data_IF_970606868871
#
_entry.id   IF_970606868871
#
_cell.length_a   1.000
_cell.length_b   1.000
_cell.length_c   1.000
_cell.angle_alpha   90.00
_cell.angle_beta   90.00
_cell.angle_gamma   90.00
#
_symmetry.space_group_name_H-M   'P 1'
#
loop_
_entity.id
_entity.type
_entity.pdbx_description
1 polymer ?
#
# COMPACT_ATOMS: atom_id res chain seq x y z
N UNK A 1 58.60 32.64 -29.10
CA UNK A 1 58.15 33.53 -28.42
C UNK A 1 57.64 34.33 -28.39
N UNK A 2 57.11 34.97 -26.97
CA UNK A 2 55.92 35.88 -26.49
C UNK A 2 54.69 35.91 -27.21
N UNK A 3 53.38 35.33 -26.30
CA UNK A 3 53.19 36.27 -25.33
C UNK A 3 51.81 37.28 -25.74
N UNK A 4 50.97 37.38 -25.21
CA UNK A 4 49.85 37.04 -24.14
C UNK A 4 48.77 37.40 -24.00
N UNK A 5 47.71 36.26 -23.33
CA UNK A 5 46.62 36.79 -22.48
C UNK A 5 45.71 37.95 -22.96
N UNK A 6 44.44 37.62 -23.20
CA UNK A 6 43.51 38.20 -22.05
C UNK A 6 41.96 38.81 -22.80
N UNK A 7 41.13 38.63 -22.56
CA UNK A 7 39.62 38.74 -22.46
C UNK A 7 38.68 39.08 -23.59
N UNK A 8 38.08 37.49 -24.18
CA UNK A 8 36.99 38.15 -24.45
C UNK A 8 35.79 37.31 -23.73
N UNK A 9 35.18 38.25 -22.78
CA UNK A 9 33.83 37.80 -22.17
C UNK A 9 32.64 37.59 -22.97
N UNK A 10 32.52 36.82 -23.58
CA UNK A 10 31.24 35.72 -24.43
C UNK A 10 30.23 35.63 -23.31
N UNK A 11 29.21 36.28 -23.29
CA UNK A 11 27.62 35.27 -22.69
C UNK A 11 26.87 34.68 -23.65
N UNK A 12 26.88 33.39 -23.10
CA UNK A 12 25.86 32.68 -23.62
C UNK A 12 24.57 31.54 -22.81
N UNK A 13 23.98 32.28 -22.53
CA UNK A 13 22.87 31.10 -22.45
C UNK A 13 22.87 29.90 -21.34
N UNK A 14 22.63 30.30 -19.86
CA UNK A 14 22.43 29.22 -18.79
C UNK A 14 20.51 28.86 -19.52
N UNK A 15 20.69 27.38 -19.57
CA UNK A 15 18.87 26.30 -19.20
C UNK A 15 19.69 25.09 -18.36
N UNK A 16 19.62 25.44 -17.14
CA UNK A 16 19.25 24.81 -16.14
C UNK A 16 17.86 24.71 -15.62
N UNK A 17 17.44 23.82 -16.07
CA UNK A 17 16.17 23.30 -14.97
C UNK A 17 15.98 22.90 -14.09
N UNK A 18 16.02 23.57 -13.16
CA UNK A 18 16.59 22.83 -11.83
C UNK A 18 15.11 23.62 -11.31
N UNK A 19 14.51 22.89 -10.58
CA UNK A 19 12.97 22.58 -9.87
C UNK A 19 12.63 24.23 -9.07
N UNK A 20 11.62 24.18 -9.29
CA UNK A 20 11.11 25.56 -8.73
C UNK A 20 10.27 25.21 -7.37
N UNK A 21 10.73 24.66 -6.37
CA UNK A 21 9.90 24.43 -5.14
C UNK A 21 10.38 25.77 -4.68
N UNK A 22 9.13 26.42 -3.51
CA UNK A 22 8.96 27.51 -2.95
C UNK A 22 8.67 28.72 -3.95
N UNK A 23 6.64 29.09 -3.91
CA UNK A 23 6.05 30.36 -3.69
C UNK A 23 5.05 29.95 -2.37
N UNK A 24 5.67 29.74 -1.73
CA UNK A 24 4.65 30.25 -0.07
C UNK A 24 4.80 31.56 -0.25
N UNK A 25 3.96 32.58 0.37
CA UNK A 25 3.43 33.56 0.75
C UNK A 25 3.10 34.77 -0.42
N UNK A 26 1.17 34.59 -0.39
CA UNK A 26 1.40 36.19 -1.25
C UNK A 26 0.21 35.92 -1.99
N UNK A 27 -1.12 36.06 -1.72
CA UNK A 27 -2.37 36.70 -2.59
C UNK A 27 -2.73 35.84 -3.94
N UNK A 28 -3.93 34.94 -3.67
CA UNK A 28 -5.20 35.03 -4.50
C UNK A 28 -5.50 33.82 -3.98
N UNK A 29 -6.94 33.43 -3.36
CA UNK A 29 -7.89 32.61 -2.84
C UNK A 29 -7.59 31.46 -1.42
N UNK A 30 -7.52 32.02 -0.50
CA UNK A 30 -7.95 31.34 0.75
C UNK A 30 -8.86 30.44 0.81
N UNK A 31 -8.99 29.62 0.33
CA UNK A 31 -10.15 28.71 0.38
C UNK A 31 -10.33 28.27 1.55
N UNK A 32 -10.84 28.58 2.29
CA UNK A 32 -11.19 28.48 3.88
C UNK A 32 -11.86 27.15 3.94
N UNK A 33 -11.74 26.09 4.61
CA UNK A 33 -12.42 24.95 4.94
C UNK A 33 -13.82 25.30 5.94
N UNK A 34 -13.63 26.86 6.20
CA UNK A 34 -14.58 27.26 7.68
C UNK A 34 -16.19 27.23 7.06
N UNK A 35 -16.41 27.80 5.55
CA UNK A 35 -17.83 27.52 5.53
C UNK A 35 -18.36 26.01 4.72
N UNK A 36 -17.24 25.63 4.58
CA UNK A 36 -18.02 24.38 4.13
C UNK A 36 -18.11 23.17 5.43
N UNK A 37 -16.71 23.21 6.35
CA UNK A 37 -17.29 23.13 7.58
C UNK A 37 -18.51 23.60 8.35
N UNK A 38 -18.79 24.83 8.38
CA UNK A 38 -20.12 24.92 8.87
C UNK A 38 -21.85 24.77 8.50
N UNK A 39 -21.25 24.52 7.06
CA UNK A 39 -22.40 24.07 5.99
C UNK A 39 -22.78 22.50 6.46
N UNK A 40 -21.90 21.80 6.75
CA UNK A 40 -21.46 20.45 7.05
C UNK A 40 -22.13 19.87 8.34
N UNK A 41 -22.17 20.99 9.41
CA UNK A 41 -22.43 20.93 10.89
C UNK A 41 -23.73 21.23 11.16
N UNK A 42 -24.18 22.65 10.00
CA UNK A 42 -25.87 22.58 9.88
C UNK A 42 -26.26 21.47 9.34
N UNK A 43 -26.15 20.58 8.16
CA UNK A 43 -26.65 19.88 7.66
C UNK A 43 -26.61 18.31 9.14
N UNK A 44 -25.66 18.26 9.68
CA UNK A 44 -25.94 17.28 10.47
C UNK A 44 -27.09 17.73 11.52
N UNK A 45 -26.40 18.64 12.52
CA UNK A 45 -27.78 19.23 13.05
C UNK A 45 -29.17 19.12 12.67
N UNK A 46 -29.50 19.40 11.32
CA UNK A 46 -30.78 19.39 11.01
C UNK A 46 -31.05 17.96 10.74
N UNK A 47 -30.18 16.98 10.51
CA UNK A 47 -31.40 15.28 9.76
C UNK A 47 -30.65 14.38 10.72
N UNK A 48 -29.53 14.85 11.54
CA UNK A 48 -29.05 14.22 12.49
C UNK A 48 -28.40 14.43 13.57
N UNK A 49 -29.71 15.17 14.72
CA UNK A 49 -29.38 16.26 15.82
C UNK A 49 -28.77 15.44 16.89
N UNK A 50 -27.71 16.04 17.36
CA UNK A 50 -26.83 15.43 18.81
C UNK A 50 -26.31 13.69 18.07
N UNK A 51 -26.52 13.12 17.09
CA UNK A 51 -25.49 11.77 16.78
C UNK A 51 -24.68 11.49 16.02
N UNK A 52 -24.44 12.89 15.43
CA UNK A 52 -22.91 12.90 14.75
C UNK A 52 -22.29 14.29 15.14
N UNK A 53 -20.99 14.18 15.22
CA UNK A 53 -19.98 15.31 15.61
C UNK A 53 -18.73 16.01 14.37
N UNK A 54 -18.58 17.00 14.15
CA UNK A 54 -17.42 17.37 13.23
C UNK A 54 -16.08 17.99 13.95
N UNK A 55 -15.25 16.57 13.63
CA UNK A 55 -13.84 16.69 14.53
C UNK A 55 -13.07 16.89 13.86
N UNK A 56 -13.25 17.38 12.40
CA UNK A 56 -12.14 18.05 11.45
C UNK A 56 -12.84 18.21 9.94
N UNK A 57 -12.06 18.84 9.35
CA UNK A 57 -12.22 19.45 7.83
C UNK A 57 -11.07 19.99 7.36
N UNK A 58 -10.69 18.68 5.55
CA UNK A 58 -9.52 19.63 4.95
C UNK A 58 -9.91 19.80 3.74
N UNK A 59 -9.50 20.70 2.69
CA UNK A 59 -9.36 20.90 1.42
C UNK A 59 -9.09 19.88 0.89
N UNK A 60 -10.09 19.91 -0.40
CA UNK A 60 -9.91 19.12 -1.42
C UNK A 60 -8.65 19.87 -2.59
N UNK A 61 -7.82 18.78 -3.12
CA UNK A 61 -7.26 19.53 -4.57
C UNK A 61 -8.05 18.58 -5.70
N UNK A 62 -8.10 19.57 -6.52
CA UNK A 62 -7.85 21.33 -6.56
C UNK A 62 -8.89 22.10 -5.63
N UNK A 63 -8.38 22.59 -4.93
CA UNK A 63 -9.09 23.68 -4.16
C UNK A 63 -10.84 24.37 -4.21
N UNK A 64 -10.57 24.23 -6.04
CA UNK A 64 -12.49 24.38 -6.17
C UNK A 64 -13.08 23.33 -5.87
N UNK A 65 -12.92 22.19 -5.58
CA UNK A 65 -13.46 21.23 -5.67
C UNK A 65 -14.15 21.17 -3.99
N UNK A 66 -13.83 21.95 -3.30
CA UNK A 66 -14.38 21.89 -1.51
C UNK A 66 -13.78 21.31 -0.70
N UNK A 67 -14.33 20.89 0.17
CA UNK A 67 -13.99 20.25 1.30
C UNK A 67 -14.30 18.75 1.89
N UNK A 68 -13.55 17.90 2.26
CA UNK A 68 -14.03 16.84 3.21
C UNK A 68 -13.86 17.40 4.69
N UNK A 69 -15.28 16.72 4.94
CA UNK A 69 -15.27 17.09 6.39
C UNK A 69 -16.13 15.27 7.18
N UNK A 70 -15.08 15.31 8.43
CA UNK A 70 -15.04 14.53 9.62
C UNK A 70 -15.94 14.25 10.16
N UNK A 71 -16.52 13.69 10.51
CA UNK A 71 -17.06 13.19 11.88
C UNK A 71 -17.24 12.49 12.87
N UNK A 72 -17.65 12.48 14.17
CA UNK A 72 -17.65 11.03 14.83
C UNK A 72 -18.86 11.12 15.10
N UNK A 73 -19.24 9.63 15.47
CA UNK A 73 -20.74 9.43 15.75
C UNK A 73 -21.04 9.26 17.20
N UNK A 74 -21.86 9.74 17.94
CA UNK A 74 -21.98 10.15 19.22
C UNK A 74 -21.95 8.79 20.12
N UNK A 75 -22.54 7.92 19.44
CA UNK A 75 -22.88 6.17 20.04
C UNK A 75 -21.87 5.08 19.75
N UNK A 76 -21.35 5.53 18.42
CA UNK A 76 -20.08 4.40 17.97
C UNK A 76 -18.67 5.15 17.68
N UNK A 77 -18.13 4.80 18.70
CA UNK A 77 -16.49 5.23 18.81
C UNK A 77 -15.67 4.80 17.81
N UNK A 78 -16.07 3.94 17.14
CA UNK A 78 -15.71 3.12 15.62
C UNK A 78 -15.63 3.62 14.31
N UNK A 79 -16.97 4.05 14.29
CA UNK A 79 -17.60 4.65 13.29
C UNK A 79 -16.99 6.01 12.92
N UNK A 80 -16.60 6.18 11.74
CA UNK A 80 -16.25 7.84 10.79
C UNK A 80 -16.77 7.97 10.15
N UNK A 81 -17.18 9.34 9.74
CA UNK A 81 -18.24 9.82 8.68
C UNK A 81 -17.49 10.47 7.81
N UNK A 82 -16.98 10.43 6.37
CA UNK A 82 -16.71 11.24 5.53
C UNK A 82 -17.61 12.23 4.63
N UNK A 83 -17.70 13.55 4.57
CA UNK A 83 -18.49 13.77 3.86
C UNK A 83 -17.45 14.75 3.07
N UNK A 84 -17.97 14.93 1.69
CA UNK A 84 -17.48 16.32 0.71
C UNK A 84 -18.18 16.82 0.75
N UNK A 85 -17.91 18.08 0.71
CA UNK A 85 -19.19 19.04 0.50
C UNK A 85 -18.52 20.54 -0.27
N UNK A 86 -18.89 20.86 -1.29
CA UNK A 86 -18.74 22.22 -2.03
C UNK A 86 -19.71 23.46 -1.64
N UNK A 87 -19.98 24.18 -0.56
CA UNK A 87 -20.74 25.12 -0.28
C UNK A 87 -21.15 25.93 -1.30
N UNK A 88 -20.25 26.31 -1.72
CA UNK A 88 -20.01 27.62 -2.56
C UNK A 88 -20.97 27.15 -4.22
N UNK A 89 -20.74 25.07 -4.52
CA UNK A 89 -22.16 25.09 -5.43
C UNK A 89 -23.40 24.59 -4.59
N UNK A 90 -23.51 24.20 -3.22
CA UNK A 90 -24.39 23.70 -2.41
C UNK A 90 -24.79 22.12 -2.15
N UNK A 91 -23.68 21.60 -3.12
CA UNK A 91 -23.63 20.20 -3.17
C UNK A 91 -22.44 19.47 -2.34
N UNK A 92 -23.10 18.48 -2.04
CA UNK A 92 -21.91 17.11 -2.13
C UNK A 92 -21.99 15.80 -2.38
N UNK A 93 -20.43 15.73 -3.04
CA UNK A 93 -20.19 14.78 -4.00
C UNK A 93 -21.05 15.05 -5.18
N UNK A 94 -21.07 15.94 -5.47
CA UNK A 94 -22.08 16.65 -7.07
C UNK A 94 -23.46 16.33 -6.86
N UNK A 95 -23.60 15.94 -6.13
CA UNK A 95 -25.18 15.50 -5.40
C UNK A 95 -25.48 16.63 -4.11
N UNK A 96 -27.25 16.08 -3.98
CA UNK A 96 -27.99 16.46 -2.85
C UNK A 96 -27.37 16.34 -1.29
N UNK A 97 -27.26 17.38 -0.78
CA UNK A 97 -26.08 16.94 0.16
C UNK A 97 -27.23 16.15 1.46
N UNK A 98 -28.22 16.05 1.95
CA UNK A 98 -29.11 15.01 2.64
C UNK A 98 -28.83 13.45 2.22
N UNK A 99 -28.89 13.38 1.23
CA UNK A 99 -28.95 12.00 0.88
C UNK A 99 -27.49 11.10 1.04
N UNK A 100 -26.53 12.34 0.40
CA UNK A 100 -25.30 12.15 0.68
C UNK A 100 -24.93 11.77 2.19
N UNK A 101 -25.12 12.88 2.89
CA UNK A 101 -25.04 12.51 4.31
C UNK A 101 -25.53 11.49 5.30
N UNK A 102 -26.96 10.70 4.76
CA UNK A 102 -27.42 9.96 4.95
C UNK A 102 -26.99 8.67 4.81
N UNK A 103 -26.25 8.55 3.41
CA UNK A 103 -25.50 7.20 2.45
C UNK A 103 -23.75 7.33 3.76
N UNK A 104 -23.17 8.49 3.87
CA UNK A 104 -22.14 8.93 4.71
C UNK A 104 -21.80 8.30 6.00
N UNK A 105 -23.21 8.38 6.71
CA UNK A 105 -23.62 7.93 7.90
C UNK A 105 -23.61 6.49 8.17
N UNK A 106 -24.77 5.99 7.56
CA UNK A 106 -24.78 4.22 6.92
C UNK A 106 -23.73 3.84 6.83
N UNK A 107 -22.80 4.01 5.58
CA UNK A 107 -21.69 3.65 5.73
C UNK A 107 -20.68 3.47 6.58
N UNK A 108 -20.18 4.45 7.00
CA UNK A 108 -19.78 4.48 7.92
C UNK A 108 -20.28 3.61 9.72
N UNK A 109 -21.39 3.26 9.86
CA UNK A 109 -21.65 2.57 10.48
C UNK A 109 -21.32 0.69 10.16
N UNK A 110 -21.56 0.84 8.87
CA UNK A 110 -21.05 -0.39 8.34
C UNK A 110 -19.66 -0.58 7.99
N UNK A 111 -19.05 0.23 7.83
CA UNK A 111 -17.26 -0.57 7.91
C UNK A 111 -16.95 -0.02 9.46
N UNK A 112 -17.55 0.66 10.38
CA UNK A 112 -17.16 0.28 11.86
C UNK A 112 -17.56 -1.41 12.44
N UNK A 113 -18.89 -1.56 11.62
CA UNK A 113 -19.46 -3.28 12.12
C UNK A 113 -18.31 -4.40 11.53
N UNK A 114 -18.12 -3.72 10.53
CA UNK A 114 -16.89 -4.73 9.61
C UNK A 114 -15.51 -5.21 10.46
N UNK A 115 -14.63 -3.90 10.69
CA UNK A 115 -14.00 -3.64 11.53
C UNK A 115 -14.19 -4.53 12.70
N UNK A 116 -15.10 -4.30 13.86
CA UNK A 116 -15.49 -5.26 15.07
C UNK A 116 -15.76 -6.08 14.45
N UNK A 117 -15.67 -6.99 13.47
CA UNK A 117 -15.87 -8.34 13.08
C UNK A 117 -14.22 -9.06 13.02
N UNK A 118 -13.71 -7.97 12.12
CA UNK A 118 -12.36 -8.49 12.15
C UNK A 118 -11.44 -8.26 12.57
N UNK A 119 -11.57 -7.22 14.25
CA UNK A 119 -10.97 -7.47 15.21
C UNK A 119 -11.32 -8.10 16.31
N UNK A 120 -12.56 -8.92 16.71
CA UNK A 120 -12.91 -9.82 17.36
C UNK A 120 -12.06 -11.05 16.56
N UNK A 121 -11.97 -11.44 15.53
CA UNK A 121 -11.50 -13.06 14.86
C UNK A 121 -9.99 -12.31 15.07
N UNK A 122 -9.18 -11.57 14.94
CA UNK A 122 -7.82 -11.79 15.35
C UNK A 122 -7.26 -11.37 16.77
N UNK A 123 -8.48 -10.71 17.66
CA UNK A 123 -8.03 -10.71 18.88
C UNK A 123 -8.49 -11.85 19.71
N UNK A 124 -9.04 -12.79 19.05
CA UNK A 124 -9.50 -14.63 19.49
C UNK A 124 -8.09 -15.02 19.24
N UNK A 125 -7.46 -14.75 18.37
CA UNK A 125 -6.23 -15.38 18.27
C UNK A 125 -5.52 -14.77 19.13
N UNK A 126 -5.40 -13.61 19.30
CA UNK A 126 -3.71 -13.22 19.82
C UNK A 126 -3.11 -12.38 19.19
N UNK A 127 -4.02 -11.93 17.89
CA UNK A 127 -2.80 -11.09 16.97
C UNK A 127 -3.61 -9.88 17.28
N UNK A 128 -2.80 -8.07 18.09
CA UNK A 128 -3.65 -7.59 17.98
C UNK A 128 -3.44 -6.45 17.08
N UNK A 129 -4.52 -5.97 16.15
CA UNK A 129 -4.85 -4.82 14.57
C UNK A 129 -4.22 -3.89 15.34
N UNK A 130 -3.43 -3.40 14.82
CA UNK A 130 -2.49 -2.28 15.29
C UNK A 130 -2.77 -0.92 13.87
N UNK A 131 -3.05 -1.17 12.75
CA UNK A 131 -3.38 -0.18 11.97
C UNK A 131 -4.52 -0.94 10.74
N UNK A 132 -4.81 -0.39 10.09
CA UNK A 132 -5.46 -0.44 8.68
C UNK A 132 -5.49 -0.13 7.39
N UNK A 133 -5.33 -0.50 6.34
CA UNK A 133 -5.14 0.07 5.09
C UNK A 133 -6.06 1.00 4.58
N UNK A 134 -5.84 2.10 4.16
CA UNK A 134 -6.33 3.15 2.95
C UNK A 134 -8.26 3.18 3.58
N UNK A 135 -8.29 2.19 2.68
CA UNK A 135 -9.48 1.48 2.94
C UNK A 135 -10.36 0.51 3.64
N UNK A 136 -9.82 0.48 4.79
CA UNK A 136 -9.61 -0.52 5.87
C UNK A 136 -9.63 -1.64 5.65
N UNK A 137 -9.27 -1.88 4.74
CA UNK A 137 -8.24 -3.14 4.32
C UNK A 137 -6.76 -3.26 3.74
N UNK A 138 -5.80 -4.01 4.23
CA UNK A 138 -5.48 -4.80 5.00
C UNK A 138 -5.11 -4.49 6.04
N UNK A 139 -5.67 -5.41 7.36
CA UNK A 139 -4.95 -4.73 8.43
C UNK A 139 -3.42 -5.20 8.88
N UNK A 140 -2.90 -4.50 9.20
CA UNK A 140 -1.61 -4.66 9.68
C UNK A 140 -1.65 -5.52 11.63
N UNK A 141 -1.32 -6.76 11.45
CA UNK A 141 -0.77 -7.18 13.14
C UNK A 141 0.94 -7.29 13.57
N UNK A 142 0.59 -7.05 14.21
CA UNK A 142 2.17 -7.45 15.33
C UNK A 142 2.54 -8.72 15.26
N UNK A 143 3.63 -9.23 15.21
CA UNK A 143 4.28 -10.61 14.91
C UNK A 143 5.47 -10.52 14.98
N UNK A 144 6.72 -11.32 15.40
CA UNK A 144 7.64 -11.50 15.06
C UNK A 144 8.24 -12.45 14.26
N UNK A 145 8.28 -12.35 13.12
CA UNK A 145 9.01 -13.60 12.34
C UNK A 145 10.03 -13.45 12.06
N UNK A 146 10.47 -15.07 12.63
CA UNK A 146 11.92 -15.74 12.41
C UNK A 146 12.18 -16.74 11.55
N UNK A 147 13.13 -17.40 11.00
CA UNK A 147 12.99 -18.63 10.50
C UNK A 147 12.53 -19.81 11.91
N UNK A 148 12.43 -20.10 12.45
CA UNK A 148 11.95 -20.83 13.81
C UNK A 148 9.90 -20.41 13.82
N UNK A 149 9.80 -19.41 13.81
CA UNK A 149 8.43 -18.87 13.79
C UNK A 149 7.34 -18.88 12.62
N UNK A 150 8.27 -18.49 11.46
CA UNK A 150 7.64 -18.53 10.25
C UNK A 150 6.22 -19.02 10.13
N UNK A 151 6.48 -20.41 9.96
CA UNK A 151 5.40 -21.02 9.47
C UNK A 151 4.50 -20.84 10.12
N UNK A 152 4.42 -21.08 11.57
CA UNK A 152 3.62 -21.42 12.78
C UNK A 152 2.69 -19.95 12.87
N UNK A 153 3.50 -19.15 12.75
CA UNK A 153 2.92 -17.40 12.90
C UNK A 153 2.11 -17.32 11.58
N UNK A 154 2.29 -17.71 10.63
CA UNK A 154 1.32 -17.61 8.90
C UNK A 154 0.13 -18.38 8.93
N UNK A 155 0.68 -20.01 9.50
CA UNK A 155 -1.13 -20.59 9.66
C UNK A 155 -1.39 -20.29 10.80
N UNK A 156 -1.30 -19.42 11.80
CA UNK A 156 -2.05 -19.27 13.36
C UNK A 156 -3.00 -17.93 12.31
N UNK A 157 -2.08 -16.68 12.23
CA UNK A 157 -2.60 -15.91 11.54
C UNK A 157 -4.03 -16.06 10.89
N UNK A 158 -3.23 -17.42 9.64
CA UNK A 158 -4.44 -17.87 8.41
C UNK A 158 -5.55 -18.55 8.97
N UNK A 159 -5.56 -19.22 9.99
CA UNK A 159 -6.77 -19.29 11.36
C UNK A 159 -7.68 -17.90 11.62
N UNK A 160 -6.66 -17.08 11.42
CA UNK A 160 -7.79 -15.87 11.99
C UNK A 160 -8.27 -15.18 10.70
N UNK A 161 -7.90 -15.55 9.53
CA UNK A 161 -8.62 -15.14 8.45
C UNK A 161 -9.81 -15.75 8.19
N UNK A 162 -9.73 -17.32 8.28
CA UNK A 162 -10.40 -17.98 7.99
C UNK A 162 -12.01 -17.83 9.18
N UNK A 163 -11.48 -17.46 10.62
CA UNK A 163 -12.25 -16.82 11.75
C UNK A 163 -13.02 -15.36 10.82
N UNK A 164 -12.52 -14.56 10.04
CA UNK A 164 -12.79 -13.38 9.80
C UNK A 164 -13.72 -13.54 8.68
N UNK A 165 -13.55 -14.26 7.45
CA UNK A 165 -14.01 -14.60 6.55
C UNK A 165 -15.35 -15.54 6.87
N UNK A 166 -15.37 -16.40 7.71
CA UNK A 166 -16.56 -17.20 8.75
C UNK A 166 -17.47 -15.54 9.10
N UNK A 167 -17.25 -15.28 10.07
CA UNK A 167 -17.94 -14.40 10.92
C UNK A 167 -18.44 -12.96 9.76
N UNK A 168 -17.21 -12.76 8.65
CA UNK A 168 -18.30 -11.77 7.95
C UNK A 168 -19.41 -12.44 6.75
N UNK A 169 -19.82 -13.50 6.98
CA UNK A 169 -20.98 -14.60 5.98
C UNK A 169 -20.22 -14.85 5.10
N UNK A 170 -20.85 -15.91 4.21
CA UNK A 170 -21.31 -16.33 2.96
C UNK A 170 -21.40 -14.92 2.17
N UNK A 171 -22.00 -14.35 2.25
CA UNK A 171 -22.08 -13.41 1.05
C UNK A 171 -21.51 -12.01 1.31
N UNK A 172 -20.51 -12.16 2.11
CA UNK A 172 -19.44 -10.78 2.30
C UNK A 172 -18.67 -10.80 0.86
N UNK A 173 -18.39 -9.48 1.13
CA UNK A 173 -17.48 -9.21 -0.02
C UNK A 173 -16.02 -10.06 -0.27
N UNK A 174 -15.43 -10.36 1.10
CA UNK A 174 -14.52 -10.96 1.55
C UNK A 174 -14.49 -12.85 1.20
N UNK A 175 -15.72 -13.27 1.44
CA UNK A 175 -16.09 -14.51 1.30
C UNK A 175 -15.79 -14.92 -0.04
N UNK A 176 -16.26 -14.26 -0.81
CA UNK A 176 -15.74 -13.64 -2.50
C UNK A 176 -14.66 -13.76 -3.28
N UNK A 177 -13.56 -13.40 -2.11
CA UNK A 177 -12.60 -12.70 -2.74
C UNK A 177 -11.88 -13.92 -3.16
N UNK A 178 -10.91 -14.01 -4.06
CA UNK A 178 -10.14 -14.68 -4.07
C UNK A 178 -8.41 -15.21 -3.37
N UNK A 179 -8.60 -14.31 -2.33
CA UNK A 179 -7.63 -13.67 -1.68
C UNK A 179 -7.54 -12.64 -0.82
N UNK A 180 -7.39 -12.95 0.92
CA UNK A 180 -7.24 -11.56 1.70
C UNK A 180 -5.29 -11.88 2.24
N UNK A 181 -5.47 -10.49 2.38
CA UNK A 181 -3.63 -10.05 2.99
C UNK A 181 -3.80 -9.44 4.13
N UNK A 182 -3.13 -9.68 5.26
CA UNK A 182 -2.34 -9.18 6.38
C UNK A 182 -1.26 -8.78 6.17
N UNK A 183 -1.00 -7.94 6.94
CA UNK A 183 0.70 -7.01 6.97
C UNK A 183 0.95 -7.33 8.43
N UNK A 184 1.85 -7.81 8.27
CA UNK A 184 2.93 -8.34 9.93
C UNK A 184 4.05 -7.24 9.87
N UNK A 185 3.98 -6.63 10.90
CA UNK A 185 5.39 -6.13 11.39
C UNK A 185 5.76 -6.34 12.80
N UNK A 186 7.02 -6.17 13.05
CA UNK A 186 7.48 -6.50 14.00
C UNK A 186 7.53 -5.55 15.38
N UNK A 187 7.59 -6.17 16.72
CA UNK A 187 7.07 -5.43 17.54
C UNK A 187 7.93 -4.20 17.90
N UNK A 188 9.15 -4.00 17.27
CA UNK A 188 10.15 -3.05 17.63
C UNK A 188 9.51 -1.59 16.75
N UNK A 189 8.80 -2.40 15.06
CA UNK A 189 7.91 -0.92 14.24
C UNK A 189 7.32 -0.90 15.10
N UNK A 190 5.93 -1.65 15.41
CA UNK A 190 5.15 -1.51 15.94
C UNK A 190 5.08 -0.75 17.40
N UNK A 191 5.99 -0.87 17.89
CA UNK A 191 6.17 0.19 19.44
C UNK A 191 6.48 1.61 18.92
N UNK A 192 6.89 2.27 17.98
CA UNK A 192 7.21 3.43 17.22
C UNK A 192 6.12 4.38 16.58
N UNK A 193 5.55 3.26 16.31
CA UNK A 193 4.13 3.70 15.39
C UNK A 193 3.58 4.75 16.13
N UNK A 194 2.84 6.14 15.30
CA UNK A 194 1.70 6.76 15.41
C UNK A 194 0.70 6.52 16.28
N UNK A 195 0.22 6.48 17.17
CA UNK A 195 -1.61 6.37 17.42
C UNK A 195 -2.63 6.87 17.18
N UNK A 196 -1.91 8.16 17.34
CA UNK A 196 -3.05 9.43 17.13
C UNK A 196 -3.69 9.71 18.58
N UNK A 197 -4.95 10.59 18.56
CA UNK A 197 -5.37 11.09 19.83
C UNK A 197 -6.88 9.90 20.17
N UNK A 198 -6.81 9.72 21.26
CA UNK A 198 -7.32 8.92 21.81
C UNK A 198 -9.06 9.47 22.24
N UNK A 199 -9.17 10.90 21.50
CA UNK A 199 -11.09 11.41 21.14
C UNK A 199 -11.13 10.98 20.07
N UNK A 200 -10.16 10.31 19.17
CA UNK A 200 -10.47 10.24 17.66
C UNK A 200 -11.34 8.91 17.36
N UNK A 201 -12.23 8.77 16.66
CA UNK A 201 -12.97 7.51 16.01
C UNK A 201 -11.51 6.56 15.69
N UNK A 202 -12.14 5.36 15.99
CA UNK A 202 -10.84 4.12 16.05
C UNK A 202 -11.01 3.91 14.51
N UNK A 203 -11.67 3.79 13.65
CA UNK A 203 -11.23 4.05 12.34
C UNK A 203 -10.69 5.02 11.61
N UNK A 204 -10.92 6.05 12.35
CA UNK A 204 -10.02 7.22 11.80
C UNK A 204 -8.64 7.50 12.03
N UNK A 205 -8.53 6.63 13.45
CA UNK A 205 -6.91 6.43 14.21
C UNK A 205 -6.09 5.32 13.42
N UNK A 206 -6.93 4.29 12.91
CA UNK A 206 -6.48 3.18 12.28
C UNK A 206 -6.05 3.38 10.38
N UNK A 207 -6.59 4.23 10.05
CA UNK A 207 -6.46 4.42 8.55
C UNK A 207 -5.72 6.00 8.23
N UNK A 208 -5.10 6.34 9.39
CA UNK A 208 -4.26 7.37 9.36
C UNK A 208 -3.37 7.17 7.81
N UNK A 209 -2.64 8.15 7.66
CA UNK A 209 -1.64 8.16 6.55
C UNK A 209 -0.55 8.48 7.22
N UNK A 210 -0.41 9.34 8.31
CA UNK A 210 0.50 9.05 9.23
C UNK A 210 1.19 7.88 10.13
N UNK A 211 0.27 7.77 10.71
CA UNK A 211 0.38 5.92 10.84
C UNK A 211 0.63 5.09 10.13
N UNK A 212 0.08 4.70 9.42
CA UNK A 212 0.39 3.93 7.75
C UNK A 212 2.12 4.44 7.57
N UNK A 213 1.99 5.43 7.34
CA UNK A 213 3.63 5.79 7.19
C UNK A 213 4.99 4.96 8.22
N UNK A 214 4.13 5.75 9.40
CA UNK A 214 5.06 5.41 10.46
C UNK A 214 5.40 3.44 10.44
N UNK A 215 4.57 3.25 9.80
CA UNK A 215 4.98 1.54 9.81
C UNK A 215 5.18 1.15 8.61
N UNK A 216 5.31 1.79 7.36
CA UNK A 216 6.20 1.70 6.03
C UNK A 216 7.44 2.14 5.29
N UNK A 217 7.70 3.09 6.41
CA UNK A 217 9.37 3.19 6.42
C UNK A 217 9.76 2.77 7.00
N UNK A 218 9.51 1.28 7.17
CA UNK A 218 10.36 0.33 7.51
C UNK A 218 10.31 -1.10 6.62
N UNK A 219 10.92 -2.09 6.74
CA UNK A 219 10.53 -3.01 5.59
C UNK A 219 9.01 -4.13 7.09
N UNK A 220 8.36 -4.46 6.07
CA UNK A 220 7.00 -5.77 6.79
C UNK A 220 6.81 -6.55 6.19
N UNK A 221 6.24 -7.57 6.22
CA UNK A 221 5.40 -8.35 5.63
C UNK A 221 4.52 -9.01 5.42
N UNK A 222 4.04 -8.80 3.78
CA UNK A 222 2.29 -8.71 3.78
C UNK A 222 2.56 -10.53 3.54
N UNK A 223 1.87 -11.00 4.14
CA UNK A 223 0.87 -12.34 4.22
C UNK A 223 -0.13 -12.44 2.94
N UNK A 224 -0.69 -13.52 2.42
CA UNK A 224 -1.57 -13.33 1.22
C UNK A 224 -1.80 -15.39 1.94
N UNK A 225 -3.84 -15.37 1.92
CA UNK A 225 -3.76 -16.58 1.88
C UNK A 225 -5.00 -16.20 0.78
N UNK A 226 -5.26 -18.02 0.22
CA UNK A 226 -5.68 -17.66 -0.72
C UNK A 226 -7.39 -18.29 -0.48
N UNK A 227 -8.66 -18.09 -1.14
CA UNK A 227 -10.27 -18.19 -0.33
C UNK A 227 -10.50 -18.81 -1.37
N UNK A 228 -11.37 -20.18 -1.16
CA UNK A 228 -12.21 -20.89 -2.25
C UNK A 228 -12.90 -21.14 -1.19
N UNK A 229 -13.85 -21.19 -1.91
CA UNK A 229 -15.83 -21.17 -1.63
C UNK A 229 -15.87 -21.32 -0.16
N UNK A 230 -15.55 -19.82 0.02
CA UNK A 230 -15.47 -19.42 2.02
C UNK A 230 -14.30 -19.89 3.09
N UNK A 231 -13.40 -21.22 2.41
CA UNK A 231 -12.90 -21.91 2.95
C UNK A 231 -10.94 -21.33 2.90
N UNK A 232 -10.37 -21.07 3.71
CA UNK A 232 -8.50 -20.05 3.73
C UNK A 232 -7.93 -21.69 3.83
N UNK A 233 -7.16 -20.90 3.04
CA UNK A 233 -6.08 -21.82 3.02
C UNK A 233 -4.59 -21.42 3.86
N UNK A 234 -4.58 -22.00 5.23
CA UNK A 234 -4.30 -20.91 6.50
C UNK A 234 -2.70 -21.10 5.86
N UNK A 235 -2.00 -22.05 5.88
CA UNK A 235 -0.41 -22.13 5.41
C UNK A 235 -0.14 -20.37 4.72
N UNK A 236 -0.61 -20.27 3.88
CA UNK A 236 -0.30 -18.92 3.29
C UNK A 236 0.81 -18.82 3.15
N UNK A 237 1.19 -17.62 2.15
CA UNK A 237 2.53 -17.11 1.94
C UNK A 237 2.86 -15.79 1.85
N UNK A 238 4.12 -15.83 2.46
CA UNK A 238 4.71 -14.04 2.77
C UNK A 238 5.63 -13.58 1.78
N UNK A 239 5.65 -11.63 1.82
CA UNK A 239 6.75 -11.41 1.20
C UNK A 239 6.87 -10.51 1.84
N UNK A 240 7.98 -9.87 1.67
CA UNK A 240 9.00 -8.60 2.27
C UNK A 240 8.39 -7.24 1.54
N UNK A 241 7.47 -6.22 2.02
CA UNK A 241 7.37 -5.22 1.42
C UNK A 241 8.55 -4.20 1.96
N UNK A 242 9.28 -3.62 1.09
CA UNK A 242 10.34 -2.54 1.42
C UNK A 242 10.43 -1.36 1.21
N UNK A 243 10.61 -0.03 2.39
CA UNK A 243 10.61 1.36 1.73
C UNK A 243 11.18 1.23 0.19
N UNK A 244 10.68 2.15 -0.71
CA UNK A 244 11.36 2.56 -2.16
C UNK A 244 13.02 2.14 -2.10
N UNK A 245 14.09 3.19 -1.43
CA UNK A 245 15.33 2.71 -1.42
C UNK A 245 15.45 1.65 -1.36
N UNK A 246 15.23 1.12 -0.36
CA UNK A 246 15.65 -0.55 0.00
C UNK A 246 15.08 -1.28 -1.53
N UNK A 247 14.24 -1.44 -1.50
CA UNK A 247 13.96 -1.83 -2.77
C UNK A 247 14.39 -1.46 -3.93
N UNK A 248 14.80 -0.67 -4.65
CA UNK A 248 15.79 -0.20 -5.44
C UNK A 248 17.02 -1.24 -5.40
N UNK A 249 17.58 -0.89 -4.44
CA UNK A 249 18.85 -1.42 -3.18
C UNK A 249 18.70 -2.86 -3.87
N UNK A 250 17.64 -3.89 -3.67
CA UNK A 250 17.45 -5.12 -3.43
C UNK A 250 17.60 -5.53 -4.94
N UNK A 251 16.61 -4.73 -5.85
CA UNK A 251 16.12 -5.06 -7.13
C UNK A 251 17.37 -5.20 -7.71
N UNK A 252 18.26 -3.90 -7.83
CA UNK A 252 19.75 -3.92 -8.22
C UNK A 252 20.66 -4.73 -8.22
N UNK A 253 20.72 -5.69 -7.01
CA UNK A 253 21.63 -6.44 -6.22
C UNK A 253 21.33 -7.61 -6.87
N UNK A 254 19.76 -8.07 -6.87
CA UNK A 254 19.99 -9.26 -7.99
C UNK A 254 19.58 -9.18 -9.07
N UNK A 255 19.38 -7.79 -10.35
CA UNK A 255 19.49 -7.67 -11.48
C UNK A 255 20.87 -8.20 -11.75
N UNK A 256 21.98 -7.72 -11.04
CA UNK A 256 23.43 -7.08 -11.20
C UNK A 256 23.90 -8.44 -11.79
N UNK A 257 23.59 -9.46 -10.40
CA UNK A 257 24.22 -11.08 -10.13
C UNK A 257 23.72 -11.46 -11.36
N UNK A 258 21.97 -11.87 -11.30
CA UNK A 258 21.91 -12.63 -12.62
C UNK A 258 22.14 -12.19 -13.75
N UNK A 259 22.28 -10.84 -14.35
CA UNK A 259 22.65 -10.68 -15.55
C UNK A 259 24.33 -11.31 -15.96
N UNK A 260 25.10 -10.99 -14.23
CA UNK A 260 26.28 -11.48 -14.57
C UNK A 260 26.75 -12.84 -14.90
N UNK A 261 25.86 -13.63 -14.43
CA UNK A 261 25.31 -15.35 -14.31
C UNK A 261 24.97 -15.45 -15.71
N UNK A 262 23.85 -14.62 -16.26
CA UNK A 262 23.61 -15.16 -17.34
C UNK A 262 24.20 -14.66 -18.78
N UNK A 263 25.30 -13.84 -18.65
CA UNK A 263 26.45 -13.45 -19.89
C UNK A 263 27.12 -14.51 -20.34
N UNK A 264 27.37 -15.47 -19.15
CA UNK A 264 28.16 -16.82 -19.68
C UNK A 264 27.38 -17.34 -21.09
N UNK A 265 26.01 -16.91 -21.36
CA UNK A 265 25.21 -17.64 -22.36
C UNK A 265 24.84 -17.10 -23.14
N UNK A 266 24.76 -15.57 -22.84
CA UNK A 266 23.97 -14.76 -23.33
C UNK A 266 24.76 -12.97 -22.85
N UNK A 267 25.82 -12.99 -23.87
CA UNK A 267 26.62 -11.95 -23.38
C UNK A 267 25.85 -10.25 -23.67
N UNK A 268 24.72 -10.58 -24.52
CA UNK A 268 24.14 -9.22 -24.70
C UNK A 268 23.02 -8.99 -23.78
N UNK A 269 22.79 -10.01 -22.68
CA UNK A 269 21.68 -10.31 -22.23
C UNK A 269 20.90 -8.51 -21.36
N UNK A 270 19.89 -8.69 -21.56
CA UNK A 270 19.19 -7.34 -21.34
C UNK A 270 17.79 -7.37 -19.93
N UNK A 271 18.17 -7.34 -18.78
CA UNK A 271 17.27 -7.95 -17.64
C UNK A 271 15.62 -6.97 -18.05
N UNK A 272 14.16 -7.37 -17.48
CA UNK A 272 13.51 -6.26 -17.70
C UNK A 272 13.81 -5.17 -16.55
N UNK A 273 13.27 -4.36 -16.86
CA UNK A 273 12.71 -3.29 -15.52
C UNK A 273 11.82 -3.70 -14.30
N UNK A 274 10.59 -4.54 -15.26
CA UNK A 274 9.73 -5.28 -14.05
C UNK A 274 10.22 -6.37 -12.82
N UNK A 275 10.24 -5.83 -11.70
CA UNK A 275 10.67 -6.79 -10.92
C UNK A 275 9.67 -7.66 -10.01
N UNK A 276 9.57 -8.62 -10.25
CA UNK A 276 8.25 -9.45 -10.27
C UNK A 276 8.06 -9.98 -8.38
N UNK A 277 6.80 -10.10 -8.14
CA UNK A 277 6.62 -10.72 -6.71
C UNK A 277 7.51 -11.84 -6.70
N UNK A 278 8.42 -11.34 -5.42
CA UNK A 278 9.00 -12.54 -4.15
C UNK A 278 8.29 -12.62 -3.29
N UNK A 279 8.42 -13.95 -3.05
CA UNK A 279 8.02 -14.71 -2.02
C UNK A 279 9.00 -15.11 -0.83
N UNK A 280 8.54 -15.40 0.28
CA UNK A 280 10.00 -16.10 1.64
C UNK A 280 9.32 -17.67 1.00
N UNK A 281 10.76 -18.37 1.07
CA UNK A 281 11.18 -19.59 1.18
C UNK A 281 9.80 -20.23 2.07
N UNK A 282 9.61 -21.28 1.74
CA UNK A 282 8.72 -21.97 3.10
C UNK A 282 9.58 -22.46 4.77
N UNK A 283 9.61 -21.83 5.27
CA UNK A 283 9.85 -21.74 6.83
C UNK A 283 11.11 -20.93 6.70
N UNK A 284 11.58 -19.56 5.81
CA UNK A 284 12.25 -19.21 6.09
C UNK A 284 11.92 -17.17 5.55
N UNK A 285 12.35 -16.52 6.62
CA UNK A 285 12.33 -15.53 6.22
C UNK A 285 13.79 -14.68 5.91
N UNK A 286 14.69 -15.25 6.15
CA UNK A 286 16.32 -14.79 5.30
C UNK A 286 16.24 -15.45 3.90
N UNK A 287 15.28 -16.06 3.55
CA UNK A 287 15.24 -16.14 2.08
C UNK A 287 14.07 -15.82 1.45
N UNK A 288 14.29 -15.34 -0.11
CA UNK A 288 13.02 -15.38 -1.18
C UNK A 288 13.59 -15.48 -2.22
N UNK A 289 12.13 -15.99 -2.97
CA UNK A 289 12.28 -16.72 -4.32
C UNK A 289 11.75 -15.93 -5.18
N UNK A 290 11.82 -15.70 -6.33
CA UNK A 290 11.05 -15.06 -7.49
C UNK A 290 11.29 -14.95 -8.61
N UNK A 291 11.21 -14.24 -9.27
CA UNK A 291 11.36 -14.80 -11.29
C UNK A 291 11.65 -13.17 -11.81
N UNK A 292 12.99 -13.47 -12.87
CA UNK A 292 13.24 -11.78 -13.26
C UNK A 292 13.16 -12.25 -14.57
N UNK A 293 12.66 -12.06 -15.54
CA UNK A 293 12.16 -11.43 -16.77
C UNK A 293 13.91 -11.08 -17.26
N UNK A 294 14.39 -11.50 -18.19
CA UNK A 294 15.54 -11.30 -19.40
C UNK A 294 15.21 -11.09 -20.68
N UNK A 295 15.88 -10.47 -21.75
CA UNK A 295 15.98 -11.11 -22.90
C UNK A 295 17.25 -11.21 -23.43
N UNK A 296 17.79 -11.99 -24.06
CA UNK A 296 18.50 -12.49 -24.40
C UNK A 296 19.48 -10.99 -25.26
N UNK A 297 19.00 -11.08 -26.19
CA UNK A 297 19.49 -9.40 -26.88
C UNK A 297 17.91 -8.36 -26.32
N UNK A 298 18.81 -7.39 -26.64
CA UNK A 298 18.16 -5.81 -26.42
C UNK A 298 17.28 -5.72 -27.50
N UNK A 299 16.13 -5.16 -27.49
CA UNK A 299 15.14 -4.70 -28.47
C UNK A 299 16.38 -3.71 -29.27
N UNK A 300 15.40 -2.87 -30.26
CA UNK A 300 15.75 -1.52 -31.11
C UNK A 300 16.06 -0.95 -30.09
N UNK A 301 15.72 -0.67 -29.24
CA UNK A 301 15.26 0.63 -28.13
C UNK A 301 16.50 0.64 -26.97
N UNK A 302 17.14 -0.67 -26.86
CA UNK A 302 17.95 -1.34 -26.19
C UNK A 302 17.49 -2.06 -24.42
N UNK A 303 16.24 -1.85 -24.78
CA UNK A 303 15.37 -2.32 -23.84
C UNK A 303 14.96 -4.16 -23.91
N UNK A 304 14.61 -4.25 -22.71
CA UNK A 304 13.83 -5.70 -22.73
C UNK A 304 12.86 -5.55 -22.15
N UNK A 305 11.34 -5.74 -23.48
CA UNK A 305 10.31 -5.70 -23.75
C UNK A 305 9.23 -6.99 -23.62
N UNK A 306 8.67 -7.38 -23.28
CA UNK A 306 7.56 -8.72 -23.71
C UNK A 306 8.71 -9.88 -23.64
N UNK A 307 9.57 -10.08 -22.34
CA UNK A 307 10.59 -11.45 -22.36
C UNK A 307 9.68 -12.39 -22.42
N UNK A 308 9.99 -13.44 -22.85
CA UNK A 308 9.85 -14.83 -23.19
C UNK A 308 10.53 -15.90 -22.00
N UNK A 309 11.70 -15.06 -21.57
CA UNK A 309 12.61 -16.09 -20.51
C UNK A 309 12.33 -15.48 -19.28
N UNK A 310 12.70 -16.48 -17.70
CA UNK A 310 12.85 -15.85 -16.65
C UNK A 310 13.96 -16.11 -16.09
N UNK A 311 14.34 -15.90 -15.29
CA UNK A 311 15.11 -16.60 -14.26
C UNK A 311 14.41 -16.77 -12.80
N UNK A 312 14.46 -17.82 -12.77
CA UNK A 312 13.90 -18.43 -10.93
C UNK A 312 15.26 -17.89 -10.02
N UNK A 313 15.00 -17.36 -9.09
CA UNK A 313 15.85 -17.00 -8.11
C UNK A 313 15.78 -17.01 -6.94
N UNK A 314 16.45 -17.95 -5.91
CA UNK A 314 16.59 -18.06 -4.24
C UNK A 314 17.49 -16.80 -4.38
N UNK A 315 17.33 -15.88 -3.12
CA UNK A 315 18.41 -14.63 -2.79
C UNK A 315 17.86 -14.24 -1.12
N UNK A 316 19.44 -13.52 -0.58
CA UNK A 316 19.32 -13.54 0.80
C UNK A 316 18.51 -12.10 1.06
N UNK A 317 18.17 -11.92 1.97
CA UNK A 317 17.63 -10.51 2.51
C UNK A 317 18.21 -9.15 2.33
N UNK A 318 19.26 -9.48 1.06
CA UNK A 318 20.23 -7.90 0.48
C UNK A 318 20.06 -8.25 -1.20
N UNK A 319 19.56 -9.53 -1.67
CA UNK A 319 19.34 -9.15 -2.98
C UNK A 319 20.65 -10.65 -3.67
N UNK A 320 21.36 -11.17 -2.71
CA UNK A 320 22.17 -11.59 -2.93
C UNK A 320 21.47 -13.25 -3.23
N UNK A 321 21.86 -13.78 -4.69
CA UNK A 321 21.95 -14.89 -5.02
C UNK A 321 21.71 -15.95 -4.46
N UNK A 322 21.29 -17.20 -3.81
CA UNK A 322 21.52 -18.41 -2.56
C UNK A 322 21.48 -19.40 -3.25
N UNK A 323 22.41 -20.68 -3.91
CA UNK A 323 21.78 -21.68 -4.95
C UNK A 323 21.88 -21.14 -6.28
N UNK A 324 21.55 -22.20 -7.07
CA UNK A 324 21.52 -22.06 -8.65
C UNK A 324 20.55 -21.13 -9.00
N UNK A 325 20.79 -20.47 -10.12
CA UNK A 325 19.70 -19.79 -10.68
C UNK A 325 18.86 -20.94 -11.80
N UNK A 326 17.64 -20.69 -11.91
CA UNK A 326 16.84 -21.48 -13.06
C UNK A 326 16.74 -21.05 -14.10
N UNK A 327 16.64 -21.49 -15.50
CA UNK A 327 16.24 -20.61 -16.33
C UNK A 327 14.89 -21.56 -16.68
N UNK A 328 13.40 -20.62 -16.83
CA UNK A 328 12.35 -21.01 -17.27
C UNK A 328 12.13 -19.79 -18.97
N UNK A 329 11.89 -21.04 -19.48
CA UNK A 329 11.28 -20.46 -21.12
C UNK A 329 9.95 -20.56 -21.12
N UNK A 330 9.71 -19.50 -22.46
CA UNK A 330 7.92 -19.45 -22.93
C UNK A 330 7.27 -19.07 -21.09
N UNK A 331 7.35 -18.28 -20.93
CA UNK A 331 6.45 -17.79 -19.55
C UNK A 331 5.81 -16.86 -20.01
N UNK A 332 5.42 -17.22 -21.60
CA UNK A 332 4.17 -16.44 -21.72
C UNK A 332 3.50 -17.46 -22.47
N UNK A 333 1.76 -17.20 -22.39
CA UNK A 333 0.81 -18.38 -23.52
C UNK A 333 1.12 -17.37 -24.54
N UNK A 334 0.04 -18.43 -25.57
CA UNK A 334 -0.39 -18.14 -26.71
C UNK A 334 -1.53 -16.72 -26.70
N UNK A 335 -1.64 -16.66 -25.73
CA UNK A 335 -2.01 -14.77 -26.14
C UNK A 335 -1.05 -13.56 -25.39
N UNK A 336 0.19 -13.96 -25.09
CA UNK A 336 0.42 -13.07 -24.75
C UNK A 336 0.84 -12.74 -23.44
N UNK A 337 0.32 -13.52 -22.76
CA UNK A 337 -0.39 -13.34 -21.06
C UNK A 337 1.26 -13.77 -20.07
N UNK A 338 1.60 -13.41 -19.25
CA UNK A 338 2.72 -13.85 -18.44
C UNK A 338 1.85 -15.09 -17.65
N UNK A 339 2.61 -16.12 -17.88
CA UNK A 339 2.43 -17.33 -17.11
C UNK A 339 3.36 -18.26 -16.35
N UNK A 340 3.97 -17.91 -15.43
CA UNK A 340 4.72 -17.97 -14.30
C UNK A 340 4.81 -19.55 -13.58
N UNK A 341 5.32 -20.76 -13.66
CA UNK A 341 5.50 -21.52 -12.87
C UNK A 341 5.16 -21.34 -11.49
N UNK A 342 4.78 -22.41 -10.65
CA UNK A 342 4.56 -22.28 -9.00
C UNK A 342 6.04 -22.59 -9.36
N UNK A 343 6.82 -22.34 -7.81
CA UNK A 343 8.14 -22.88 -6.96
C UNK A 343 7.39 -23.32 -5.70
#
# INVERSE_FOLDING_TARGET
MAGSRRRQWRAAVTCVLAGSLVALTGACGVVTTKEDRRAAEQLADEHFPGQIKAIGARTLFPGAGGSEVTFAVADDRDAVVRLRINADKGTCDSKECAGVLKEAVARGRADAAAFRTLRDAFDACGYQVIALGPTGTPPYVVAELTNATVQRVLADIGGCVQRWVTASGADSPLAKAKASYVNVVSPAVAGKRDRGKDSWPTMMRLTRSDLLASLTEHAYHSASYDIGAGQVDTAGSARVVRPFKERQAFGKTVQDAVREELRATYPNVVMSGYQWVWRLEPGRVDRQTGYLLFCPEPSERGSCVNSDDAALVTTDERGNPVGRIRLVRDVRDGTGSLRLPPY
#
